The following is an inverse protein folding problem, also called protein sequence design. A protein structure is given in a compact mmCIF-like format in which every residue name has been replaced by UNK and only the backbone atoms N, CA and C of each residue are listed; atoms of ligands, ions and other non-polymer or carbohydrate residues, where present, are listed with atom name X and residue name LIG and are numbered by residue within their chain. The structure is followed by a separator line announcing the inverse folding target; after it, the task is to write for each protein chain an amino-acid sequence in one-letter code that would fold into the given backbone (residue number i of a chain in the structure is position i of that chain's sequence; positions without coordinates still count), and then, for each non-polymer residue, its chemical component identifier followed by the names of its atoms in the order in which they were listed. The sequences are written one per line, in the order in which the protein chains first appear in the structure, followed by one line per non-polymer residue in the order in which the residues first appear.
data_IF_637491351732
#
_entry.id   IF_637491351732
#
_cell.length_a   1.000
_cell.length_b   1.000
_cell.length_c   1.000
_cell.angle_alpha   90.00
_cell.angle_beta   90.00
_cell.angle_gamma   90.00
#
_symmetry.space_group_name_H-M   'P 1'
#
loop_
_entity.id
_entity.type
_entity.pdbx_description
1 polymer ?
#
# COMPACT_ATOMS: atom_id res chain seq x y z
N UNK A 1 8.49 -54.31 -2.10
CA UNK A 1 8.03 -53.56 -1.12
C UNK A 1 9.32 -52.53 -0.87
N UNK A 2 10.87 -52.57 -0.52
CA UNK A 2 11.45 -51.53 -0.27
C UNK A 2 11.51 -50.70 -1.18
N UNK A 3 11.68 -50.69 -2.92
CA UNK A 3 11.67 -49.88 -3.84
C UNK A 3 10.74 -49.10 -4.18
N UNK A 4 9.38 -49.52 -3.61
CA UNK A 4 8.07 -49.20 -4.07
C UNK A 4 7.85 -47.77 -3.17
N UNK A 5 8.56 -48.15 -1.57
CA UNK A 5 8.43 -47.46 -0.40
C UNK A 5 9.64 -45.95 -1.08
N UNK A 6 10.79 -46.39 -1.47
CA UNK A 6 11.18 -45.27 -2.07
C UNK A 6 11.32 -44.47 -2.94
N UNK A 7 10.01 -44.84 -4.02
CA UNK A 7 10.05 -44.60 -4.71
C UNK A 7 8.59 -43.36 -4.47
N UNK A 8 8.07 -43.36 -3.13
CA UNK A 8 6.99 -42.88 -2.78
C UNK A 8 7.21 -41.68 -2.06
N UNK A 9 8.37 -41.76 -1.13
CA UNK A 9 9.15 -41.11 -0.24
C UNK A 9 10.12 -39.62 -1.40
N UNK A 10 10.59 -40.19 -2.55
CA UNK A 10 10.64 -39.48 -3.47
C UNK A 10 9.11 -38.57 -4.26
N UNK A 11 8.36 -39.13 -4.59
CA UNK A 11 7.30 -38.60 -5.12
C UNK A 11 6.47 -37.40 -4.04
N UNK A 12 6.81 -37.75 -2.31
CA UNK A 12 6.69 -36.76 -1.73
C UNK A 12 7.31 -35.69 -1.14
N UNK A 13 8.84 -35.55 -1.49
CA UNK A 13 9.59 -34.82 -1.95
C UNK A 13 9.45 -33.41 -2.78
N UNK A 14 9.10 -33.86 -3.86
CA UNK A 14 8.38 -33.10 -5.28
C UNK A 14 7.13 -32.09 -4.80
N UNK A 15 6.65 -32.70 -3.68
CA UNK A 15 5.35 -32.38 -3.53
C UNK A 15 5.17 -30.99 -2.28
N UNK A 16 6.76 -31.37 -1.82
CA UNK A 16 7.06 -29.92 -1.01
C UNK A 16 7.17 -29.04 -1.90
N UNK A 17 6.20 -28.48 -2.90
CA UNK A 17 6.25 -27.32 -3.72
C UNK A 17 6.90 -25.56 -3.11
N UNK A 18 8.01 -25.29 -2.85
CA UNK A 18 8.44 -24.40 -2.71
C UNK A 18 7.27 -22.97 -3.23
N UNK A 19 6.36 -22.31 -2.21
CA UNK A 19 5.70 -21.44 -2.54
C UNK A 19 7.09 -20.05 -2.75
N UNK A 20 6.76 -19.45 -3.71
CA UNK A 20 7.57 -18.41 -3.67
C UNK A 20 7.13 -17.34 -2.98
N UNK A 21 7.70 -17.19 -1.85
CA UNK A 21 7.24 -15.73 -1.33
C UNK A 21 8.20 -14.49 -1.68
N UNK A 22 7.02 -13.44 -2.44
CA UNK A 22 7.26 -12.40 -2.90
C UNK A 22 6.92 -11.25 -1.51
N UNK A 23 7.81 -9.97 -1.77
CA UNK A 23 7.81 -9.02 -1.10
C UNK A 23 7.08 -7.65 -2.01
N UNK A 24 6.09 -7.48 -0.98
CA UNK A 24 5.62 -5.85 -1.56
C UNK A 24 5.64 -4.75 -0.42
N UNK A 25 5.31 -3.24 -0.79
CA UNK A 25 5.42 -2.42 -0.46
C UNK A 25 3.97 -1.85 -0.22
N UNK A 26 4.02 -1.08 0.84
CA UNK A 26 2.85 -0.50 0.98
C UNK A 26 3.08 0.77 1.45
N UNK A 27 2.55 1.57 1.76
CA UNK A 27 2.49 2.94 2.17
C UNK A 27 1.54 3.26 2.98
N UNK A 28 1.39 4.06 4.18
CA UNK A 28 1.26 3.95 5.42
C UNK A 28 1.30 5.56 5.59
N UNK A 29 0.34 5.66 6.94
CA UNK A 29 1.19 7.13 7.42
C UNK A 29 2.35 6.95 8.82
N UNK A 30 2.55 7.43 9.14
CA UNK A 30 3.79 7.36 10.56
C UNK A 30 2.82 7.77 11.65
N UNK A 31 3.06 7.13 12.62
CA UNK A 31 2.04 7.30 13.94
C UNK A 31 2.52 8.78 14.55
N UNK A 32 3.56 9.32 14.64
CA UNK A 32 4.11 10.33 14.74
C UNK A 32 5.19 11.08 13.59
N UNK A 33 4.71 11.71 12.95
CA UNK A 33 5.46 12.25 11.83
C UNK A 33 6.07 13.82 12.10
N UNK A 34 6.60 13.93 13.90
CA UNK A 34 7.19 14.74 14.29
C UNK A 34 8.75 14.21 14.37
N UNK A 35 8.49 13.12 15.07
CA UNK A 35 9.60 12.30 15.79
C UNK A 35 10.73 11.50 14.52
N UNK A 36 10.35 11.49 13.06
CA UNK A 36 10.99 10.68 12.28
C UNK A 36 11.34 11.61 11.78
N UNK A 37 13.15 11.28 11.34
CA UNK A 37 13.93 12.13 11.25
C UNK A 37 14.07 12.36 9.90
N UNK A 38 12.56 11.95 8.69
CA UNK A 38 12.39 12.16 7.79
C UNK A 38 11.02 12.67 8.01
N UNK A 39 10.30 14.10 7.92
CA UNK A 39 9.23 14.69 7.87
C UNK A 39 8.63 14.28 6.69
N UNK A 40 7.98 12.91 6.18
CA UNK A 40 7.05 12.96 4.88
C UNK A 40 6.06 12.16 5.91
N UNK A 41 5.29 12.86 5.10
CA UNK A 41 3.67 12.08 5.45
C UNK A 41 3.23 10.85 5.04
N UNK A 42 3.76 10.18 4.49
CA UNK A 42 4.18 8.74 3.68
C UNK A 42 5.10 7.66 4.64
N UNK A 43 5.11 6.55 5.15
CA UNK A 43 6.15 5.71 5.57
C UNK A 43 5.41 4.58 5.08
N UNK A 44 7.37 3.59 4.33
CA UNK A 44 6.70 2.24 3.61
C UNK A 44 6.98 0.95 4.52
N UNK A 45 6.10 0.30 4.63
CA UNK A 45 5.99 -1.19 5.31
C UNK A 45 6.12 -2.27 3.90
N UNK A 46 7.36 -3.23 4.15
CA UNK A 46 7.90 -4.10 3.87
C UNK A 46 7.07 -4.90 3.71
N UNK A 47 6.10 -5.79 3.02
CA UNK A 47 5.49 -7.04 3.98
C UNK A 47 6.04 -8.37 2.78
N UNK A 48 5.93 -9.76 3.48
CA UNK A 48 6.28 -10.76 2.65
C UNK A 48 4.98 -11.85 2.59
N UNK A 49 4.24 -11.90 1.17
CA UNK A 49 3.32 -12.59 0.95
C UNK A 49 3.53 -13.56 0.15
N UNK A 50 2.75 -14.63 0.58
CA UNK A 50 2.76 -16.14 0.27
C UNK A 50 1.70 -16.26 -1.03
N UNK A 51 1.83 -16.18 -2.57
CA UNK A 51 0.50 -16.97 -3.65
C UNK A 51 0.01 -14.93 -3.59
N UNK A 52 -0.64 -15.27 -4.81
CA UNK A 52 -1.57 -13.91 -4.94
C UNK A 52 -0.89 -12.99 -5.37
N UNK A 53 0.46 -12.57 -5.72
CA UNK A 53 0.99 -11.38 -5.91
C UNK A 53 0.32 -10.61 -6.86
N UNK A 54 -0.14 -12.04 -7.91
CA UNK A 54 -0.14 -10.83 -9.54
C UNK A 54 -1.98 -10.73 -8.96
N UNK A 55 -2.64 -10.68 -7.83
CA UNK A 55 -3.63 -10.31 -7.75
C UNK A 55 -3.86 -8.88 -7.09
N UNK A 56 -3.90 -7.63 -7.53
CA UNK A 56 -3.97 -6.72 -7.12
C UNK A 56 -4.76 -6.50 -5.90
N UNK A 57 -6.49 -7.19 -6.47
CA UNK A 57 -7.48 -7.16 -5.57
C UNK A 57 -7.48 -7.63 -3.99
N UNK A 58 -6.50 -8.61 -4.25
CA UNK A 58 -6.29 -9.01 -2.68
C UNK A 58 -5.32 -8.19 -1.96
N UNK A 59 -4.34 -8.11 -2.50
CA UNK A 59 -3.16 -6.94 -2.53
C UNK A 59 -3.99 -5.70 -1.84
N UNK A 60 -4.60 -4.72 -2.30
CA UNK A 60 -5.02 -3.56 -1.63
C UNK A 60 -6.18 -3.92 -0.49
N UNK A 61 -6.80 -5.27 -0.95
CA UNK A 61 -7.61 -6.12 0.91
C UNK A 61 -6.57 -6.17 1.60
N UNK A 62 -5.60 -6.50 1.41
CA UNK A 62 -4.38 -6.66 2.52
C UNK A 62 -4.09 -5.61 2.81
N UNK A 63 -3.47 -4.50 1.81
CA UNK A 63 -3.19 -3.21 2.50
C UNK A 63 -4.39 -2.58 3.46
N UNK A 64 -5.72 -2.59 2.91
CA UNK A 64 -6.96 -2.08 3.53
C UNK A 64 -6.92 -2.92 5.42
N UNK A 65 -6.75 -3.71 5.51
CA UNK A 65 -6.50 -4.22 7.00
C UNK A 65 -5.44 -3.53 7.84
N UNK A 66 -4.68 -2.64 7.13
CA UNK A 66 -4.14 -1.80 7.75
C UNK A 66 -2.57 -2.56 7.95
N UNK A 67 -1.71 -1.67 8.52
CA UNK A 67 -0.32 -2.03 8.56
C UNK A 67 0.09 -3.03 10.08
N UNK A 68 1.15 -3.78 9.66
CA UNK A 68 1.61 -4.48 11.37
C UNK A 68 2.74 -3.68 11.65
N UNK A 69 3.38 -3.23 11.31
CA UNK A 69 4.24 -1.91 12.17
C UNK A 69 3.78 -1.34 12.92
N UNK A 70 4.39 -1.11 14.51
CA UNK A 70 3.12 -0.39 15.42
C UNK A 70 3.68 1.19 15.24
N UNK A 71 4.60 1.63 14.60
CA UNK A 71 5.21 3.01 14.29
C UNK A 71 4.22 3.33 13.15
N UNK A 72 3.39 2.55 12.57
CA UNK A 72 2.49 3.04 11.19
C UNK A 72 1.21 2.92 11.37
N UNK A 73 0.22 3.96 10.50
CA UNK A 73 -1.35 4.17 10.80
C UNK A 73 -1.74 4.11 9.84
N UNK A 74 -2.94 2.95 9.51
CA UNK A 74 -4.19 3.04 8.48
C UNK A 74 -4.62 4.68 7.99
N UNK A 75 -4.02 5.30 7.04
CA UNK A 75 -4.72 6.40 6.66
C UNK A 75 -6.51 6.37 6.65
N UNK A 76 -6.61 4.87 6.29
CA UNK A 76 -8.36 4.52 5.86
C UNK A 76 -8.97 4.88 7.21
N UNK A 77 -10.25 4.62 7.42
CA UNK A 77 -11.09 3.63 8.81
C UNK A 77 -11.07 2.53 9.00
N UNK A 78 -10.79 1.89 9.88
CA UNK A 78 -10.95 0.68 10.50
C UNK A 78 -12.66 0.30 9.60
N UNK A 79 -12.08 -1.28 8.82
CA UNK A 79 -13.64 -1.48 8.43
C UNK A 79 -14.15 -0.96 6.36
N UNK A 80 -13.22 -0.10 6.13
CA UNK A 80 -13.19 0.14 5.03
C UNK A 80 -12.81 -1.25 3.69
N UNK A 81 -13.33 -1.35 2.86
CA UNK A 81 -13.64 -2.46 1.58
C UNK A 81 -13.02 -1.88 0.70
N UNK A 82 -12.47 -2.63 -0.39
CA UNK A 82 -12.48 -2.68 -1.61
C UNK A 82 -13.88 -2.89 -2.68
N UNK A 83 -14.26 -2.60 -3.35
CA UNK A 83 -15.43 -2.74 -4.43
C UNK A 83 -14.98 -3.75 -5.24
N UNK A 84 -13.87 -2.66 -6.06
CA UNK A 84 -13.57 -3.04 -7.34
C UNK A 84 -12.09 -2.78 -7.79
N UNK A 85 -11.26 -3.21 -8.79
CA UNK A 85 -10.50 -2.39 -9.67
C UNK A 85 -10.72 -2.65 -10.54
N UNK A 86 -10.31 -1.48 -11.28
CA UNK A 86 -10.18 -1.65 -13.13
C UNK A 86 -8.78 -1.48 -13.54
N UNK A 87 -8.36 -2.03 -14.26
CA UNK A 87 -6.73 -1.89 -14.63
C UNK A 87 -7.15 -1.44 -16.58
N UNK A 88 -6.78 -0.02 -16.63
CA UNK A 88 -6.70 0.09 -18.04
C UNK A 88 -5.73 0.97 -18.27
N UNK A 89 -4.27 -0.35 -18.54
CA UNK A 89 -2.86 0.30 -18.47
C UNK A 89 -2.94 1.69 -19.39
N UNK A 90 -1.66 2.51 -19.26
CA UNK A 90 -1.13 2.93 -17.66
C UNK A 90 -1.76 3.48 -16.46
N UNK A 91 -3.13 3.81 -16.81
CA UNK A 91 -4.41 3.89 -15.36
C UNK A 91 -4.77 2.54 -14.88
N UNK A 92 -5.12 2.91 -13.29
CA UNK A 92 -5.72 1.88 -12.27
C UNK A 92 -7.06 3.02 -11.60
N UNK A 93 -8.04 1.97 -11.53
CA UNK A 93 -9.08 2.86 -10.66
C UNK A 93 -9.60 1.82 -9.67
N UNK A 94 -9.20 2.39 -8.09
CA UNK A 94 -9.68 1.49 -6.99
C UNK A 94 -11.00 2.13 -6.88
N UNK A 95 -12.32 1.05 -6.66
CA UNK A 95 -13.05 1.73 -5.99
C UNK A 95 -13.26 1.29 -4.51
N UNK A 96 -13.34 2.01 -3.61
CA UNK A 96 -14.05 1.85 -2.36
C UNK A 96 -15.38 1.52 -2.37
N UNK A 97 -15.80 0.80 -1.05
CA UNK A 97 -17.53 0.82 -0.62
C UNK A 97 -17.58 2.00 -0.12
N UNK A 98 -18.68 2.30 0.50
CA UNK A 98 -18.73 3.67 1.64
C UNK A 98 -17.72 3.43 2.35
N UNK A 99 -17.61 4.83 2.80
CA UNK A 99 -16.59 5.08 4.32
C UNK A 99 -17.33 4.04 5.47
N UNK A 100 -16.85 3.69 6.70
CA UNK A 100 -17.64 3.71 8.04
C UNK A 100 -17.97 5.11 8.35
N UNK A 101 -17.05 5.82 8.35
CA UNK A 101 -16.71 6.60 9.22
C UNK A 101 -16.55 7.95 8.07
N UNK A 102 -16.88 9.10 8.56
CA UNK A 102 -16.35 10.36 7.70
C UNK A 102 -15.36 10.76 8.03
N UNK A 103 -14.49 11.19 6.63
CA UNK A 103 -13.09 11.95 6.69
C UNK A 103 -13.55 13.30 6.42
N UNK A 104 -12.17 14.45 6.59
CA UNK A 104 -12.22 15.23 6.22
C UNK A 104 -11.37 15.50 4.83
N UNK A 105 -11.71 16.44 3.92
CA UNK A 105 -11.40 16.28 2.74
C UNK A 105 -9.35 15.93 2.24
N UNK A 106 -8.91 16.91 3.42
CA UNK A 106 -7.59 16.51 3.61
C UNK A 106 -6.97 15.63 4.12
N UNK A 107 -7.69 14.72 5.07
CA UNK A 107 -7.55 13.02 5.40
C UNK A 107 -7.64 12.16 4.27
N UNK A 108 -9.05 12.14 3.16
CA UNK A 108 -9.03 11.32 1.84
C UNK A 108 -8.22 11.22 1.35
N UNK A 109 -7.73 12.85 0.88
CA UNK A 109 -6.61 13.03 -0.19
C UNK A 109 -4.80 12.25 0.35
N UNK A 110 -4.97 12.30 1.73
CA UNK A 110 -3.77 11.46 1.95
C UNK A 110 -4.10 10.10 2.02
N UNK A 111 -5.23 10.01 2.29
CA UNK A 111 -5.37 8.19 2.30
C UNK A 111 -5.17 7.93 1.00
N UNK A 112 -5.53 8.60 -0.08
CA UNK A 112 -5.43 8.80 -1.24
C UNK A 112 -4.02 8.48 -1.88
N UNK A 113 -3.27 9.46 -1.60
CA UNK A 113 -1.66 9.39 -1.57
C UNK A 113 -1.25 7.92 -1.39
N UNK A 114 -1.26 7.70 -0.08
CA UNK A 114 -0.92 6.69 0.65
C UNK A 114 -1.27 5.28 -0.25
N UNK A 115 -2.96 4.98 -0.63
CA UNK A 115 -3.07 4.30 -1.64
C UNK A 115 -2.53 3.99 -2.98
N UNK A 116 -2.49 5.41 -3.62
CA UNK A 116 -1.82 5.63 -4.92
C UNK A 116 -0.68 4.70 -5.13
N UNK A 117 -0.11 5.74 -4.23
CA UNK A 117 1.62 5.06 -4.19
C UNK A 117 1.52 3.79 -3.96
N UNK A 118 0.90 3.03 -2.95
CA UNK A 118 1.21 1.95 -3.24
C UNK A 118 0.73 0.82 -4.35
N UNK A 119 -0.38 1.37 -5.17
CA UNK A 119 -1.04 0.52 -6.27
C UNK A 119 -0.02 1.04 -7.07
N UNK A 120 0.57 1.85 -7.78
CA UNK A 120 1.49 2.56 -8.35
C UNK A 120 2.73 1.48 -8.28
N UNK A 121 3.52 1.42 -7.24
CA UNK A 121 4.28 -0.15 -6.51
C UNK A 121 4.33 -1.12 -7.14
N UNK A 122 3.19 -1.53 -6.80
CA UNK A 122 2.80 -3.22 -6.81
C UNK A 122 2.38 -3.11 -8.54
N UNK A 123 1.60 -2.37 -9.37
CA UNK A 123 1.69 -2.36 -10.85
C UNK A 123 2.61 -1.72 -11.78
N UNK A 124 3.48 -0.79 -11.33
CA UNK A 124 4.16 -0.09 -12.47
C UNK A 124 2.83 1.13 -13.13
N UNK A 125 1.59 1.16 -12.44
CA UNK A 125 0.73 2.23 -13.40
C UNK A 125 1.38 3.59 -13.45
N UNK A 126 0.89 4.61 -14.70
CA UNK A 126 1.88 5.85 -14.20
C UNK A 126 0.50 6.83 -13.41
N UNK A 127 -0.65 6.65 -13.21
CA UNK A 127 -1.58 6.97 -12.27
C UNK A 127 -2.61 6.06 -12.06
N UNK A 128 -2.94 6.56 -10.75
CA UNK A 128 -4.37 5.86 -10.03
C UNK A 128 -5.75 6.76 -9.42
N UNK A 129 -6.63 6.23 -10.03
CA UNK A 129 -8.16 7.31 -9.39
C UNK A 129 -8.36 6.12 -8.18
N UNK A 130 -8.73 7.09 -7.51
CA UNK A 130 -9.54 6.22 -6.21
C UNK A 130 -11.11 7.03 -6.33
N UNK A 131 -12.09 5.98 -6.31
CA UNK A 131 -13.27 6.74 -6.04
C UNK A 131 -13.93 5.62 -4.67
N UNK A 132 -14.42 7.02 -3.93
CA UNK A 132 -15.89 6.02 -2.93
C UNK A 132 -16.88 7.28 -2.68
N UNK A 133 -18.21 6.59 -2.81
CA UNK A 133 -19.42 7.46 -2.73
C UNK A 133 -19.44 8.44 -3.62
N UNK A 134 -19.36 9.81 -3.23
CA UNK A 134 -19.45 10.65 -4.64
C UNK A 134 -17.97 11.28 -4.69
N UNK A 135 -17.06 10.83 -3.98
CA UNK A 135 -15.45 11.55 -3.77
C UNK A 135 -15.01 10.54 -4.73
N UNK A 136 -13.78 11.47 -6.06
CA UNK A 136 -12.70 11.44 -6.65
C UNK A 136 -11.87 11.54 -6.52
N UNK A 137 -10.11 11.14 -6.56
CA UNK A 137 -9.27 11.66 -6.49
C UNK A 137 -7.97 10.57 -7.69
N UNK A 138 -7.40 11.55 -8.50
CA UNK A 138 -6.69 10.84 -9.51
C UNK A 138 -5.79 11.80 -9.11
N UNK A 139 -4.49 10.35 -8.96
CA UNK A 139 -3.37 10.86 -8.93
C UNK A 139 -2.05 10.22 -9.66
N UNK A 140 -1.01 11.16 -9.95
CA UNK A 140 -0.16 10.54 -10.65
C UNK A 140 1.63 10.91 -10.13
N UNK A 141 2.68 10.19 -10.49
CA UNK A 141 3.98 11.18 -9.91
C UNK A 141 3.90 12.43 -9.44
N UNK A 142 3.64 12.99 -10.05
CA UNK A 142 3.77 14.57 -10.34
C UNK A 142 2.65 15.41 -9.13
N UNK A 143 1.64 14.59 -8.61
CA UNK A 143 1.19 15.22 -8.01
C UNK A 143 1.37 14.58 -6.91
N UNK A 144 2.17 13.34 -6.45
CA UNK A 144 2.56 12.66 -5.34
C UNK A 144 3.42 13.48 -4.80
N UNK A 145 4.59 13.65 -5.61
CA UNK A 145 6.14 14.99 -5.11
C UNK A 145 5.78 16.18 -4.67
N UNK A 146 4.21 16.83 -4.81
CA UNK A 146 3.93 17.64 -3.49
C UNK A 146 3.35 17.06 -2.32
N UNK A 147 3.12 16.33 -2.28
CA UNK A 147 3.04 15.16 -0.68
C UNK A 147 4.25 15.36 -0.23
N UNK A 148 5.50 15.14 -0.89
CA UNK A 148 6.87 14.97 -0.13
C UNK A 148 7.73 16.09 0.34
N UNK A 149 7.19 17.28 -0.49
CA UNK A 149 7.47 18.47 -0.47
C UNK A 149 6.97 19.46 0.44
N UNK A 150 5.73 19.15 1.23
CA UNK A 150 4.61 20.19 1.95
C UNK A 150 5.82 19.75 3.35
N UNK A 151 6.98 19.33 3.53
CA UNK A 151 7.97 19.55 4.40
C UNK A 151 8.10 20.60 4.87
N UNK A 152 7.53 21.17 6.34
CA UNK A 152 8.08 22.33 6.42
C UNK A 152 9.67 22.51 6.48
N UNK A 153 10.64 23.05 5.48
CA UNK A 153 11.76 23.46 5.48
C UNK A 153 12.20 24.52 6.73
N UNK A 154 12.31 23.86 8.03
CA UNK A 154 12.65 24.99 9.25
C UNK A 154 14.07 25.42 8.53
N UNK A 155 14.58 26.44 7.90
CA UNK A 155 15.17 27.02 7.79
C UNK A 155 15.65 27.67 9.26
N UNK A 156 16.33 27.26 10.22
CA UNK A 156 16.92 28.17 11.38
C UNK A 156 17.73 29.40 10.91
N UNK A 157 16.84 30.44 11.17
CA UNK A 157 17.75 31.52 10.62
C UNK A 157 19.05 31.71 11.41
N UNK A 158 20.41 31.53 11.04
CA UNK A 158 21.39 31.72 11.44
C UNK A 158 21.26 32.81 12.02
N UNK A 159 20.81 33.19 13.30
CA UNK A 159 21.59 34.48 14.34
C UNK A 159 23.16 34.44 14.42
N UNK A 160 23.46 35.67 13.41
CA UNK A 160 24.33 36.21 13.50
C UNK A 160 24.63 37.02 14.99
N UNK A 161 25.71 37.09 16.07
CA UNK A 161 26.58 38.00 16.47
C UNK A 161 27.63 37.37 17.60
#
# INVERSE_FOLDING_TARGET
MKQLFCILLILLLFLCGCQKEDTVVFYYCPTDPLETAQSSLLASEVRTVTGYTDNLFFLISLYLSGPLEPELVSPFPVGTKLHYTTTECPHITVKLQELPQTMSDSEFSLACACLSMTVMELTGADSVTVVCGNRTVTMDASTLLFFDELTPNTTTPGGTQ
#
